data_IF_410547443721
#
_entry.id   IF_410547443721
#
_cell.length_a   1.000
_cell.length_b   1.000
_cell.length_c   1.000
_cell.angle_alpha   90.00
_cell.angle_beta   90.00
_cell.angle_gamma   90.00
#
_symmetry.space_group_name_H-M   'P 1'
#
loop_
_entity.id
_entity.type
_entity.pdbx_description
1 polymer ?
#
# COMPACT_ATOMS: atom_id res chain seq x y z
N UNK A 1 -2.13 3.86 29.05
CA UNK A 1 -2.22 4.06 27.69
C UNK A 1 -0.50 4.02 27.91
N UNK A 2 0.15 2.33 27.85
CA UNK A 2 1.44 2.62 27.95
C UNK A 2 2.43 3.40 27.09
N UNK A 3 3.45 4.19 27.25
CA UNK A 3 4.73 4.39 26.97
C UNK A 3 4.78 3.16 25.93
N UNK A 4 5.80 3.74 24.82
CA UNK A 4 6.16 2.55 24.03
C UNK A 4 7.38 3.95 22.89
N UNK A 5 7.93 4.15 24.01
CA UNK A 5 8.90 5.58 23.59
C UNK A 5 9.85 5.18 22.46
N UNK A 6 9.88 3.70 21.96
CA UNK A 6 10.66 3.05 21.07
C UNK A 6 9.77 4.08 19.60
N UNK A 7 9.25 3.40 19.87
CA UNK A 7 7.65 3.33 18.31
C UNK A 7 7.59 5.02 18.04
N UNK A 8 7.49 6.19 18.96
CA UNK A 8 7.65 7.40 18.70
C UNK A 8 8.86 8.12 18.43
N UNK A 9 10.04 7.66 19.02
CA UNK A 9 11.32 8.13 18.31
C UNK A 9 11.37 7.53 17.27
N UNK A 10 11.25 6.43 16.68
CA UNK A 10 11.55 5.75 15.15
C UNK A 10 10.52 6.62 14.15
N UNK A 11 9.32 6.77 14.43
CA UNK A 11 8.60 7.42 13.83
C UNK A 11 9.06 8.98 13.10
N UNK A 12 9.09 9.86 14.73
CA UNK A 12 9.83 11.18 14.86
C UNK A 12 11.08 10.81 13.68
N UNK A 13 12.05 10.03 14.31
CA UNK A 13 13.54 9.93 13.02
C UNK A 13 12.72 9.43 11.76
N UNK A 14 11.51 8.77 10.96
CA UNK A 14 11.46 8.06 9.99
C UNK A 14 10.75 9.74 9.54
N UNK A 15 9.97 10.52 10.07
CA UNK A 15 9.81 12.26 9.38
C UNK A 15 10.85 12.76 9.16
N UNK A 16 11.93 12.56 9.72
CA UNK A 16 13.12 13.98 9.67
C UNK A 16 13.74 13.46 8.44
N UNK A 17 13.54 12.25 8.37
CA UNK A 17 14.31 11.40 7.10
C UNK A 17 13.75 10.80 6.03
N UNK A 18 13.07 11.91 5.98
CA UNK A 18 11.98 11.96 4.77
C UNK A 18 12.40 12.21 3.40
N UNK A 19 13.90 12.73 3.32
CA UNK A 19 14.70 13.23 2.41
C UNK A 19 16.12 12.20 1.53
N UNK A 20 15.96 11.16 2.80
CA UNK A 20 17.12 10.51 2.50
C UNK A 20 17.09 9.38 1.87
N UNK A 21 18.04 8.18 0.62
CA UNK A 21 17.44 7.55 0.38
C UNK A 21 17.42 6.12 0.59
N UNK A 22 17.64 6.60 2.35
CA UNK A 22 18.22 5.22 3.22
C UNK A 22 16.78 4.91 3.56
N UNK A 23 15.61 5.83 3.66
CA UNK A 23 14.47 5.94 4.70
C UNK A 23 13.94 4.46 3.94
N UNK A 24 13.95 4.15 2.87
CA UNK A 24 13.16 3.07 1.96
C UNK A 24 13.83 1.45 2.91
N UNK A 25 15.07 1.83 3.19
CA UNK A 25 16.13 0.41 4.12
C UNK A 25 15.40 0.01 5.20
N UNK A 26 15.45 1.83 5.96
CA UNK A 26 15.07 1.81 7.01
C UNK A 26 13.19 1.09 7.36
N UNK A 27 12.41 1.58 7.03
CA UNK A 27 10.81 1.44 6.88
C UNK A 27 10.70 -0.20 6.74
N UNK A 28 11.72 -0.87 5.63
CA UNK A 28 11.60 -2.13 5.02
C UNK A 28 12.53 -3.18 6.27
N UNK A 29 13.24 -2.90 6.83
CA UNK A 29 13.87 -3.33 7.87
C UNK A 29 13.00 -3.58 9.03
N UNK A 30 12.22 -1.92 9.80
CA UNK A 30 11.40 -1.88 10.57
C UNK A 30 10.27 -2.71 10.61
N UNK A 31 9.61 -2.88 9.61
CA UNK A 31 8.39 -3.70 8.77
C UNK A 31 9.13 -5.31 8.72
N UNK A 32 10.44 -6.06 9.08
CA UNK A 32 10.45 -6.94 8.63
C UNK A 32 11.31 -7.49 10.15
N UNK A 33 11.16 -6.49 11.02
CA UNK A 33 11.54 -7.04 12.65
C UNK A 33 10.44 -7.42 13.23
N UNK A 34 10.54 -8.51 14.45
CA UNK A 34 9.32 -8.61 15.21
C UNK A 34 9.06 -7.45 15.79
N UNK A 35 9.27 -6.10 15.98
CA UNK A 35 8.91 -5.04 16.79
C UNK A 35 7.77 -4.20 16.19
N UNK A 36 7.64 -4.67 14.87
CA UNK A 36 6.82 -3.38 13.86
C UNK A 36 5.04 -3.92 14.64
N UNK A 37 4.38 -2.81 15.26
CA UNK A 37 3.47 -3.32 15.37
C UNK A 37 2.29 -3.50 14.28
N UNK A 38 1.07 -3.24 14.52
CA UNK A 38 -0.47 -3.67 13.74
C UNK A 38 0.03 -2.66 12.63
N UNK A 39 -0.59 -2.97 11.28
CA UNK A 39 -0.05 -2.00 10.30
C UNK A 39 -0.70 -0.94 10.44
N UNK A 40 -2.33 -0.62 11.08
CA UNK A 40 -2.98 0.16 11.88
C UNK A 40 -2.36 0.93 12.84
N UNK A 41 -1.75 0.42 13.95
CA UNK A 41 -1.05 1.00 14.64
C UNK A 41 -0.10 2.16 14.26
N UNK A 42 0.48 1.20 13.23
CA UNK A 42 1.91 2.11 12.70
C UNK A 42 1.62 3.31 11.60
N UNK A 43 0.56 3.21 10.91
CA UNK A 43 0.22 4.12 9.87
C UNK A 43 -0.54 5.59 11.10
N UNK A 44 -1.50 5.25 12.24
CA UNK A 44 -1.96 5.95 12.92
C UNK A 44 -0.67 6.33 14.01
N UNK A 45 0.05 6.17 14.66
CA UNK A 45 1.53 6.73 15.07
C UNK A 45 2.25 7.42 14.08
N UNK A 46 1.90 7.32 12.17
CA UNK A 46 3.16 8.24 12.05
C UNK A 46 1.85 8.83 11.67
N UNK A 47 0.61 8.92 11.32
CA UNK A 47 0.01 10.36 10.99
C UNK A 47 -0.28 11.33 12.57
N UNK A 48 -0.01 10.74 13.60
CA UNK A 48 -0.26 11.48 14.85
C UNK A 48 1.37 12.43 14.93
N UNK A 49 2.22 11.45 14.67
CA UNK A 49 3.39 12.41 14.99
C UNK A 49 3.89 13.05 13.78
N UNK A 50 3.54 13.30 13.21
CA UNK A 50 3.12 14.53 11.50
C UNK A 50 2.23 15.50 12.07
N UNK A 51 1.41 15.17 12.77
CA UNK A 51 0.35 16.00 13.26
C UNK A 51 0.86 16.90 14.68
N UNK A 52 1.45 15.79 15.36
CA UNK A 52 2.24 16.66 16.84
C UNK A 52 3.33 17.31 16.69
N UNK A 53 4.78 17.22 15.75
CA UNK A 53 5.17 17.92 15.66
C UNK A 53 5.03 18.77 14.36
N UNK A 54 4.34 18.81 13.64
CA UNK A 54 4.39 20.15 12.07
C UNK A 54 4.80 19.20 11.09
N UNK A 55 5.07 18.20 11.22
CA UNK A 55 5.23 17.62 9.54
C UNK A 55 3.92 17.56 8.56
N UNK A 56 4.51 17.39 7.45
CA UNK A 56 3.81 17.10 6.33
C UNK A 56 3.37 15.70 6.40
N UNK A 57 2.18 15.24 5.83
CA UNK A 57 2.11 13.70 5.74
C UNK A 57 2.62 13.37 4.39
N UNK A 58 4.26 13.09 4.45
CA UNK A 58 4.92 12.83 3.07
C UNK A 58 4.15 11.46 2.54
N UNK A 59 3.48 11.65 1.70
CA UNK A 59 3.07 10.13 0.77
C UNK A 59 4.18 8.96 0.73
N UNK A 60 5.49 9.82 0.37
CA UNK A 60 6.54 8.39 0.37
C UNK A 60 6.76 7.54 1.81
N UNK A 61 6.37 8.03 2.50
CA UNK A 61 6.84 7.12 3.97
C UNK A 61 6.01 6.65 3.40
N UNK A 62 4.12 6.84 3.82
CA UNK A 62 3.51 6.12 3.37
C UNK A 62 3.57 4.88 1.84
N UNK A 63 4.12 5.19 1.25
CA UNK A 63 4.23 4.41 0.08
C UNK A 63 5.24 3.33 0.04
N UNK A 64 6.87 3.49 1.08
CA UNK A 64 7.48 3.11 1.08
C UNK A 64 6.97 1.70 2.28
N UNK A 65 6.43 1.66 3.16
CA UNK A 65 5.22 1.64 4.45
C UNK A 65 4.37 0.72 3.57
N UNK A 66 4.26 1.07 2.85
CA UNK A 66 3.27 -0.27 2.11
C UNK A 66 3.34 -0.98 1.43
N UNK A 67 4.79 -0.69 0.10
CA UNK A 67 5.33 -1.78 -0.32
C UNK A 67 6.73 -2.47 0.37
N UNK A 68 6.75 -1.85 2.00
CA UNK A 68 7.91 -2.78 3.22
C UNK A 68 6.54 -4.11 3.11
N UNK A 69 5.72 -4.30 4.10
CA UNK A 69 4.41 -5.23 3.98
C UNK A 69 4.26 -6.10 2.94
N UNK A 70 4.24 -5.51 1.82
CA UNK A 70 3.96 -6.21 0.39
C UNK A 70 4.74 -7.40 0.59
N UNK A 71 6.72 -6.77 0.56
CA UNK A 71 7.74 -7.33 0.33
C UNK A 71 8.01 -8.78 1.05
N UNK A 72 7.68 -8.04 2.62
CA UNK A 72 7.35 -8.86 3.54
C UNK A 72 6.21 -9.97 3.62
N UNK A 73 5.53 -10.08 2.86
CA UNK A 73 4.16 -10.78 2.70
C UNK A 73 3.41 -10.90 3.07
N UNK A 74 3.35 -9.89 4.34
CA UNK A 74 2.47 -9.56 5.80
C UNK A 74 0.88 -8.54 5.04
N UNK A 75 0.03 -9.15 4.07
CA UNK A 75 -0.72 -9.02 3.23
C UNK A 75 -1.56 -8.15 3.87
N UNK A 76 -2.50 -8.78 5.02
CA UNK A 76 -3.19 -8.12 5.81
C UNK A 76 -2.71 -6.79 6.38
N UNK A 77 -1.70 -6.66 6.45
CA UNK A 77 -1.37 -5.20 7.14
C UNK A 77 -0.89 -4.91 5.90
N UNK A 78 -0.37 -5.03 4.57
CA UNK A 78 -0.34 -4.31 3.59
C UNK A 78 -1.98 -3.54 2.69
N UNK A 79 -3.19 -4.43 2.66
CA UNK A 79 -4.54 -3.90 2.64
C UNK A 79 -4.82 -2.98 4.02
N UNK A 80 -4.49 -3.41 4.97
CA UNK A 80 -4.60 -2.22 5.88
C UNK A 80 -3.87 -0.78 5.58
N UNK A 81 -2.93 -1.12 5.41
CA UNK A 81 -2.17 0.34 4.86
C UNK A 81 -2.68 0.85 3.28
N UNK A 82 -3.13 -0.10 2.94
CA UNK A 82 -3.40 0.50 1.47
C UNK A 82 -4.79 1.35 2.39
N UNK A 83 -5.51 1.35 2.73
CA UNK A 83 -7.40 1.15 2.95
C UNK A 83 -6.60 2.89 3.91
N UNK A 84 -6.05 2.85 4.78
CA UNK A 84 -5.21 3.88 6.14
C UNK A 84 -5.37 5.08 4.62
N UNK A 85 -4.08 4.89 4.03
CA UNK A 85 -3.58 6.14 2.72
C UNK A 85 -5.47 6.59 1.88
N UNK A 86 -6.13 5.41 1.88
CA UNK A 86 -7.28 5.83 0.89
C UNK A 86 -7.92 7.15 1.75
N UNK A 87 -8.56 6.35 2.96
CA UNK A 87 -9.10 7.13 3.50
C UNK A 87 -8.23 8.38 4.39
N UNK A 88 -7.38 8.41 4.66
CA UNK A 88 -6.74 9.61 4.77
C UNK A 88 -5.92 10.76 3.78
N UNK A 89 -6.66 10.15 2.62
CA UNK A 89 -6.45 11.19 1.57
C UNK A 89 -4.60 11.05 0.97
N UNK A 90 -3.80 10.04 1.55
CA UNK A 90 -2.37 9.93 1.14
C UNK A 90 -2.36 9.37 -0.06
N UNK A 91 -1.40 10.22 -1.15
CA UNK A 91 -1.20 9.71 -2.44
C UNK A 91 -0.71 8.23 -2.31
N UNK A 92 -0.58 7.32 -3.49
CA UNK A 92 -0.39 6.31 -3.77
C UNK A 92 0.73 6.12 -5.22
N UNK A 93 1.65 5.74 -4.89
CA UNK A 93 2.51 4.97 -5.74
C UNK A 93 1.57 4.02 -6.49
N UNK A 94 1.18 3.87 -7.75
CA UNK A 94 0.28 3.23 -8.68
C UNK A 94 1.64 1.55 -8.96
N UNK A 95 2.44 1.97 -8.92
CA UNK A 95 3.85 1.06 -9.41
C UNK A 95 3.81 0.45 -7.83
N UNK A 96 3.34 0.54 -6.05
CA UNK A 96 3.52 0.17 -5.46
C UNK A 96 2.25 -1.03 -5.26
N UNK A 97 1.08 0.01 -5.30
CA UNK A 97 -0.53 -0.96 -5.94
C UNK A 97 -0.06 -1.81 -6.68
N UNK A 98 -0.23 -2.11 -8.14
CA UNK A 98 0.31 -2.56 -8.61
C UNK A 98 1.27 -4.29 -8.15
N UNK A 99 1.64 -3.66 -7.19
CA UNK A 99 2.56 -5.08 -6.59
C UNK A 99 1.86 -5.80 -5.19
N UNK A 100 1.04 -4.91 -4.69
CA UNK A 100 0.13 -5.49 -3.61
C UNK A 100 -1.09 -5.86 -4.21
N UNK A 101 -1.80 -5.70 -5.50
CA UNK A 101 -3.07 -6.57 -6.73
C UNK A 101 -1.74 -7.21 -6.86
N UNK A 102 -0.92 -7.55 -7.63
CA UNK A 102 -0.38 -8.92 -8.30
C UNK A 102 -0.23 -9.87 -7.07
N UNK A 103 0.60 -9.33 -5.88
CA UNK A 103 0.24 -10.45 -4.77
C UNK A 103 -0.81 -10.71 -4.51
N UNK A 104 -1.88 -10.35 -4.31
CA UNK A 104 -3.28 -10.83 -3.91
C UNK A 104 -4.08 -11.73 -5.25
N UNK A 105 -3.94 -11.30 -5.86
CA UNK A 105 -3.88 -12.19 -7.36
C UNK A 105 -2.82 -13.88 -7.31
N UNK A 106 -1.91 -13.74 -7.07
CA UNK A 106 -0.74 -14.81 -6.96
C UNK A 106 -1.41 -15.71 -5.46
N UNK A 107 -1.88 -15.10 -4.89
CA UNK A 107 -2.53 -15.91 -3.49
C UNK A 107 -3.78 -16.00 -3.39
N UNK A 108 -4.66 -16.03 -4.50
CA UNK A 108 -6.31 -16.35 -5.43
C UNK A 108 -6.91 -15.40 -4.44
N UNK A 109 -6.84 -14.54 -3.85
CA UNK A 109 -7.03 -13.28 -2.87
C UNK A 109 -8.50 -11.97 -4.07
N UNK A 110 -9.11 -12.76 -4.98
CA UNK A 110 -9.70 -12.13 -6.43
C UNK A 110 -10.41 -10.98 -5.68
N UNK A 111 -11.46 -11.86 -4.95
CA UNK A 111 -11.99 -10.40 -4.28
C UNK A 111 -11.64 -9.54 -3.65
N UNK A 112 -10.65 -9.27 -3.03
CA UNK A 112 -9.74 -8.10 -2.19
C UNK A 112 -8.90 -7.66 -3.62
N UNK A 113 -8.69 -8.14 -4.55
CA UNK A 113 -7.82 -7.27 -5.55
C UNK A 113 -8.99 -6.68 -6.15
N UNK A 114 -10.17 -6.91 -6.61
CA UNK A 114 -11.40 -5.97 -7.54
C UNK A 114 -11.96 -4.64 -6.15
N UNK A 115 -11.70 -5.20 -5.08
CA UNK A 115 -12.20 -4.16 -4.05
C UNK A 115 -11.50 -3.39 -3.87
N UNK A 116 -10.23 -3.26 -3.95
CA UNK A 116 -8.70 -2.53 -3.88
C UNK A 116 -8.67 -1.06 -4.92
N UNK A 117 -9.13 -2.40 -6.12
CA UNK A 117 -8.80 -1.78 -7.89
C UNK A 117 -10.20 -0.68 -7.55
N UNK A 118 -11.18 -1.01 -7.57
CA UNK A 118 -12.31 -0.06 -7.45
C UNK A 118 -12.14 1.00 -6.15
N UNK A 119 -12.01 0.80 -5.27
CA UNK A 119 -11.17 1.77 -4.32
C UNK A 119 -10.10 2.87 -4.88
N UNK A 120 -9.19 2.77 -5.57
CA UNK A 120 -8.70 3.14 -6.16
C UNK A 120 -9.20 4.41 -7.64
N UNK A 121 -10.22 3.33 -8.00
CA UNK A 121 -10.94 3.95 -8.97
C UNK A 121 -11.88 5.40 -8.03
N UNK A 122 -12.56 4.97 -7.32
CA UNK A 122 -13.19 5.99 -6.25
C UNK A 122 -12.59 7.25 -6.02
N UNK A 123 -11.20 7.13 -5.91
CA UNK A 123 -10.28 8.46 -5.50
C UNK A 123 -10.12 8.61 -6.58
N UNK A 124 -10.37 8.51 -7.88
CA UNK A 124 -9.51 8.86 -9.06
C UNK A 124 -7.80 8.52 -9.32
N UNK A 125 -7.79 7.47 -9.25
CA UNK A 125 -6.10 6.75 -8.84
C UNK A 125 -6.75 5.90 -9.81
N UNK A 126 -6.21 6.26 -11.46
CA UNK A 126 -6.43 5.51 -12.46
C UNK A 126 -4.83 4.70 -12.85
N UNK A 127 -4.98 3.18 -12.47
CA UNK A 127 -4.28 1.89 -12.93
C UNK A 127 -3.57 2.43 -14.57
N UNK A 128 -2.19 1.86 -14.40
CA UNK A 128 -1.52 2.05 -15.29
C UNK A 128 -1.54 0.45 -16.26
N UNK A 129 -0.89 0.50 -17.20
CA UNK A 129 -0.93 -0.56 -18.52
C UNK A 129 -1.07 -2.13 -17.37
N UNK A 130 0.28 -2.04 -16.62
CA UNK A 130 0.19 -3.10 -15.54
C UNK A 130 -0.42 -3.57 -14.67
N UNK A 131 -1.30 -2.27 -14.29
CA UNK A 131 -2.53 -2.88 -13.37
C UNK A 131 -3.85 -3.39 -14.39
N UNK A 132 -3.79 -2.90 -15.50
CA UNK A 132 -4.70 -3.61 -16.48
C UNK A 132 -4.58 -5.28 -16.56
N UNK A 133 -3.11 -5.24 -17.01
CA UNK A 133 -2.30 -6.80 -17.11
C UNK A 133 -3.00 -7.72 -15.78
N UNK A 134 -2.89 -6.69 -14.65
CA UNK A 134 -3.10 -7.59 -13.05
C UNK A 134 -4.93 -7.83 -13.02
N UNK A 135 -5.67 -7.43 -13.47
CA UNK A 135 -6.88 -7.20 -12.94
C UNK A 135 -7.21 -8.42 -14.74
N UNK A 136 -6.87 -8.65 -15.52
CA UNK A 136 -7.27 -9.82 -16.71
C UNK A 136 -6.52 -11.17 -15.94
N UNK A 137 -5.31 -11.24 -15.64
CA UNK A 137 -4.75 -12.14 -14.89
C UNK A 137 -5.84 -12.77 -13.80
N UNK A 138 -6.45 -12.00 -12.89
CA UNK A 138 -7.68 -11.97 -11.82
C UNK A 138 -8.93 -12.31 -12.37
N UNK A 139 -9.38 -11.70 -13.23
CA UNK A 139 -10.41 -12.50 -14.01
C UNK A 139 -10.38 -13.77 -14.54
N UNK A 140 -9.32 -13.96 -15.15
CA UNK A 140 -8.84 -15.08 -15.40
C UNK A 140 -8.95 -16.43 -14.53
N UNK A 141 -8.31 -15.89 -13.74
CA UNK A 141 -8.40 -17.31 -12.10
C UNK A 141 -9.82 -17.09 -11.72
N UNK A 142 -10.33 -16.13 -11.84
CA UNK A 142 -12.26 -16.52 -11.44
C UNK A 142 -12.84 -17.46 -12.40
N UNK A 143 -12.33 -17.64 -13.76
CA UNK A 143 -13.11 -18.08 -14.60
C UNK A 143 -13.71 -17.87 -15.04
N UNK A 144 -13.70 -15.76 -15.19
CA UNK A 144 -14.74 -15.25 -15.78
C UNK A 144 -14.42 -14.17 -17.09
N UNK A 145 -14.34 -15.54 -17.91
CA UNK A 145 -13.65 -15.28 -19.37
C UNK A 145 -13.76 -13.78 -20.36
N UNK A 146 -15.24 -13.94 -20.19
CA UNK A 146 -15.88 -12.66 -20.75
C UNK A 146 -15.19 -11.40 -20.19
N UNK A 147 -15.09 -11.06 -18.80
CA UNK A 147 -14.73 -10.28 -18.31
C UNK A 147 -13.24 -9.53 -18.81
N UNK A 148 -12.92 -10.67 -18.68
CA UNK A 148 -11.17 -10.66 -18.91
C UNK A 148 -10.57 -10.21 -20.37
N UNK A 149 -11.57 -10.70 -21.43
CA UNK A 149 -11.87 -10.03 -22.66
C UNK A 149 -12.17 -8.96 -23.09
N UNK A 150 -13.04 -8.13 -22.38
CA UNK A 150 -13.52 -6.70 -22.29
C UNK A 150 -12.33 -6.07 -21.51
N UNK A 151 -11.66 -6.49 -20.07
CA UNK A 151 -10.35 -5.57 -19.98
C UNK A 151 -9.50 -5.76 -20.80
N UNK A 152 -9.29 -6.82 -21.84
CA UNK A 152 -8.22 -7.10 -22.50
C UNK A 152 -8.47 -6.21 -23.59
N UNK A 153 -9.41 -6.03 -24.02
CA UNK A 153 -10.07 -4.89 -25.07
C UNK A 153 -9.94 -2.99 -24.74
N UNK A 154 -9.81 -2.82 -23.57
CA UNK A 154 -9.45 -1.56 -23.08
C UNK A 154 -7.99 -1.48 -23.05
N UNK A 155 -7.37 -2.64 -22.61
CA UNK A 155 -5.82 -2.59 -22.38
C UNK A 155 -5.43 -1.76 -24.05
N UNK A 156 -5.77 -2.62 -25.49
CA UNK A 156 -5.36 -2.21 -27.01
C UNK A 156 -6.12 -1.26 -27.06
N UNK A 157 -6.51 -0.71 -26.42
CA UNK A 157 -7.36 0.90 -27.49
C UNK A 157 -6.73 1.92 -26.05
N UNK A 158 -6.02 2.06 -25.83
CA UNK A 158 -4.90 2.64 -24.64
C UNK A 158 -3.70 2.38 -25.00
#
# INVERSE_FOLDING_TARGET
RGFNGGLESFCVLVHILVGWEGQRKLLYRWVSSNNCPDAAVALDSLIEIAKRFGFGLDFRIFNYLLNGYVRAHRIEDAIVCFNGMIDNNIDLFVSFVNKLLNLLVRRNMIKETRDLYDKMGSRGIFGNSETIRVMIRACLKEGNAGEAEQCFRKARNN
#
